data_IF_530211776073
#
_entry.id   IF_530211776073
#
_cell.length_a   1.000
_cell.length_b   1.000
_cell.length_c   1.000
_cell.angle_alpha   90.00
_cell.angle_beta   90.00
_cell.angle_gamma   90.00
#
_symmetry.space_group_name_H-M   'P 1'
#
loop_
_entity.id
_entity.type
_entity.pdbx_description
1 polymer ?
2 non-polymer ?
3 non-polymer ?
4 non-polymer ?
5 non-polymer ?
6 water ?
#
# COMPACT_ATOMS: atom_id res chain seq x y z
N UNK A 1 8.71 -18.49 1.22
CA UNK A 1 9.50 -17.60 0.33
C UNK A 1 10.88 -18.20 0.11
N UNK A 2 11.23 -18.40 -1.16
CA UNK A 2 12.51 -19.06 -1.52
C UNK A 2 13.72 -18.23 -1.21
N UNK A 3 14.79 -18.90 -0.84
CA UNK A 3 15.99 -18.23 -0.41
C UNK A 3 16.49 -17.27 -1.48
N UNK A 4 16.28 -17.62 -2.74
CA UNK A 4 16.78 -16.80 -3.80
C UNK A 4 16.24 -15.38 -3.67
N UNK A 5 15.02 -15.23 -3.17
CA UNK A 5 14.43 -13.91 -3.06
C UNK A 5 15.20 -13.15 -1.97
N UNK A 6 15.47 -13.82 -0.85
CA UNK A 6 16.31 -13.25 0.21
C UNK A 6 17.71 -12.91 -0.35
N UNK A 7 18.30 -13.78 -1.19
CA UNK A 7 19.67 -13.53 -1.66
C UNK A 7 19.75 -12.27 -2.50
N UNK A 8 18.76 -12.06 -3.36
CA UNK A 8 18.66 -10.85 -4.18
C UNK A 8 18.45 -9.62 -3.31
N UNK A 9 17.62 -9.75 -2.27
CA UNK A 9 17.40 -8.68 -1.30
C UNK A 9 18.74 -8.29 -0.63
N UNK A 10 19.55 -9.28 -0.27
CA UNK A 10 20.84 -9.02 0.36
C UNK A 10 21.67 -8.17 -0.58
N UNK A 11 21.77 -8.59 -1.85
CA UNK A 11 22.52 -7.80 -2.86
C UNK A 11 22.02 -6.37 -2.91
N UNK A 12 20.72 -6.17 -2.83
CA UNK A 12 20.18 -4.82 -2.79
C UNK A 12 20.56 -4.04 -1.53
N UNK A 13 20.42 -4.65 -0.35
CA UNK A 13 20.67 -3.91 0.88
C UNK A 13 22.17 -3.70 0.98
N UNK A 14 22.95 -4.66 0.52
CA UNK A 14 24.40 -4.53 0.64
C UNK A 14 24.92 -3.40 -0.27
N UNK A 15 24.32 -3.22 -1.44
CA UNK A 15 24.76 -2.19 -2.40
C UNK A 15 24.41 -0.77 -1.99
N UNK A 16 23.19 -0.57 -1.50
CA UNK A 16 22.69 0.77 -1.21
C UNK A 16 23.15 1.21 0.18
N UNK A 17 23.04 0.31 1.16
CA UNK A 17 23.19 0.63 2.58
C UNK A 17 24.47 0.05 3.21
N UNK A 18 25.03 -1.03 2.66
CA UNK A 18 26.24 -1.63 3.19
C UNK A 18 26.05 -2.98 3.87
N UNK A 19 27.09 -3.80 3.89
CA UNK A 19 27.03 -5.16 4.47
C UNK A 19 26.74 -5.14 5.97
N UNK A 20 27.25 -4.12 6.68
CA UNK A 20 27.03 -3.97 8.12
C UNK A 20 25.53 -3.84 8.42
N UNK A 21 24.80 -3.15 7.54
CA UNK A 21 23.36 -2.98 7.69
C UNK A 21 22.60 -4.29 7.45
N UNK A 22 22.99 -5.05 6.44
CA UNK A 22 22.31 -6.31 6.17
C UNK A 22 22.44 -7.25 7.34
N UNK A 23 23.58 -7.20 8.02
CA UNK A 23 23.81 -8.11 9.15
C UNK A 23 23.01 -7.66 10.37
N UNK A 24 22.75 -6.36 10.47
CA UNK A 24 21.82 -5.83 11.45
C UNK A 24 20.45 -6.43 11.17
N UNK A 25 19.94 -6.22 9.95
CA UNK A 25 18.60 -6.67 9.56
C UNK A 25 18.45 -8.15 9.84
N UNK A 26 19.47 -8.91 9.48
CA UNK A 26 19.39 -10.35 9.58
C UNK A 26 19.44 -10.84 11.04
N UNK A 27 20.30 -10.24 11.86
CA UNK A 27 20.38 -10.61 13.29
C UNK A 27 19.08 -10.33 14.03
N UNK A 28 18.41 -9.27 13.60
CA UNK A 28 17.23 -8.75 14.26
C UNK A 28 15.96 -9.47 13.80
N UNK A 29 15.85 -9.77 12.50
CA UNK A 29 14.61 -10.33 11.95
C UNK A 29 14.69 -11.82 11.60
N UNK A 30 15.80 -12.46 11.93
CA UNK A 30 16.01 -13.89 11.64
C UNK A 30 16.75 -14.65 12.76
N UNK A 31 16.46 -15.95 12.87
CA UNK A 31 17.12 -16.83 13.85
C UNK A 31 18.63 -16.86 13.73
N UNK A 32 19.28 -17.16 14.85
CA UNK A 32 20.72 -17.14 14.91
C UNK A 32 21.35 -18.07 13.82
N UNK A 33 22.31 -17.49 13.10
CA UNK A 33 23.09 -18.16 12.06
C UNK A 33 22.27 -18.51 10.81
N UNK A 34 21.28 -17.68 10.47
CA UNK A 34 20.46 -17.96 9.30
C UNK A 34 21.32 -17.85 8.06
N UNK A 35 21.15 -18.84 7.19
CA UNK A 35 21.70 -18.81 5.85
C UNK A 35 20.56 -19.09 4.89
N UNK A 36 20.38 -18.21 3.92
CA UNK A 36 19.31 -18.45 2.97
C UNK A 36 19.87 -19.26 1.79
N UNK A 37 19.51 -20.54 1.73
CA UNK A 37 19.88 -21.40 0.60
C UNK A 37 18.91 -21.09 -0.54
N UNK A 38 19.44 -20.86 -1.73
CA UNK A 38 18.63 -20.24 -2.79
C UNK A 38 17.40 -21.09 -3.16
N UNK A 39 17.56 -22.42 -3.20
CA UNK A 39 16.39 -23.31 -3.46
C UNK A 39 15.44 -23.64 -2.24
N UNK A 40 15.82 -23.32 -1.00
CA UNK A 40 14.95 -23.62 0.15
C UNK A 40 13.80 -22.63 0.41
N UNK A 41 12.70 -23.10 1.00
CA UNK A 41 11.61 -22.25 1.46
C UNK A 41 11.89 -21.72 2.84
N UNK A 42 11.65 -20.43 3.05
CA UNK A 42 11.70 -19.82 4.40
C UNK A 42 10.43 -19.02 4.67
N UNK A 43 10.23 -18.64 5.92
CA UNK A 43 8.99 -17.95 6.29
C UNK A 43 8.88 -16.56 5.63
N UNK A 44 7.81 -16.31 4.88
CA UNK A 44 7.64 -15.01 4.23
C UNK A 44 7.68 -13.85 5.24
N UNK A 45 7.38 -14.14 6.51
CA UNK A 45 7.40 -13.08 7.51
C UNK A 45 8.81 -12.54 7.76
N UNK A 46 9.83 -13.35 7.54
CA UNK A 46 11.21 -12.90 7.63
C UNK A 46 11.48 -11.86 6.54
N UNK A 47 10.97 -12.05 5.32
CA UNK A 47 11.19 -11.04 4.26
C UNK A 47 10.45 -9.74 4.59
N UNK A 48 9.13 -9.81 4.78
CA UNK A 48 8.32 -8.63 5.15
C UNK A 48 8.92 -7.86 6.32
N UNK A 49 9.35 -8.52 7.38
CA UNK A 49 10.04 -7.80 8.45
C UNK A 49 11.35 -7.13 8.02
N UNK A 50 12.17 -7.75 7.16
CA UNK A 50 13.41 -7.10 6.74
C UNK A 50 13.08 -5.85 5.90
N UNK A 51 12.11 -6.01 5.00
CA UNK A 51 11.72 -4.95 4.07
C UNK A 51 10.99 -3.84 4.82
N UNK A 52 10.18 -4.20 5.80
CA UNK A 52 9.53 -3.17 6.58
C UNK A 52 10.58 -2.36 7.34
N UNK A 53 11.63 -3.01 7.83
CA UNK A 53 12.67 -2.31 8.58
C UNK A 53 13.38 -1.28 7.67
N UNK A 54 13.67 -1.66 6.42
CA UNK A 54 14.39 -0.82 5.44
C UNK A 54 13.60 0.45 5.08
N UNK A 55 12.32 0.23 4.79
CA UNK A 55 11.37 1.28 4.50
C UNK A 55 11.38 2.34 5.60
N UNK A 56 11.48 1.86 6.82
CA UNK A 56 11.46 2.77 7.94
C UNK A 56 12.79 3.53 8.11
N UNK A 57 13.92 2.87 7.89
CA UNK A 57 15.22 3.54 7.95
C UNK A 57 15.27 4.65 6.90
N UNK A 58 14.72 4.36 5.74
CA UNK A 58 14.82 5.27 4.61
C UNK A 58 13.66 6.30 4.59
N UNK A 59 12.84 6.28 5.64
CA UNK A 59 11.59 7.01 5.69
C UNK A 59 10.86 7.00 4.34
N UNK A 60 10.59 5.80 3.84
CA UNK A 60 9.89 5.61 2.59
C UNK A 60 8.61 4.82 2.79
N UNK A 61 7.60 5.09 1.97
CA UNK A 61 6.39 4.25 1.98
C UNK A 61 6.73 2.79 1.63
N UNK A 62 6.22 1.87 2.42
CA UNK A 62 6.56 0.47 2.26
C UNK A 62 6.32 -0.04 0.83
N UNK A 63 5.25 0.39 0.15
CA UNK A 63 5.05 -0.19 -1.17
C UNK A 63 6.03 0.42 -2.20
N UNK A 64 6.60 1.60 -1.91
CA UNK A 64 7.61 2.19 -2.81
C UNK A 64 8.92 1.40 -2.71
N UNK A 65 9.18 0.82 -1.55
CA UNK A 65 10.36 0.03 -1.32
C UNK A 65 10.22 -1.37 -1.93
N UNK A 66 9.02 -1.92 -1.81
CA UNK A 66 8.72 -3.22 -2.37
C UNK A 66 8.80 -3.11 -3.88
N UNK A 67 8.27 -2.03 -4.45
CA UNK A 67 8.31 -1.83 -5.89
C UNK A 67 9.74 -1.68 -6.38
N UNK A 68 10.60 -1.08 -5.59
CA UNK A 68 11.93 -0.83 -6.04
C UNK A 68 12.71 -2.16 -6.01
N UNK A 69 12.43 -2.96 -4.97
CA UNK A 69 12.94 -4.32 -4.88
C UNK A 69 12.55 -5.18 -6.08
N UNK A 70 11.26 -5.20 -6.41
CA UNK A 70 10.79 -5.89 -7.59
C UNK A 70 11.60 -5.51 -8.79
N UNK A 71 11.93 -4.23 -8.93
CA UNK A 71 12.65 -3.85 -10.15
C UNK A 71 14.11 -4.42 -10.13
N UNK A 72 14.77 -4.37 -8.98
CA UNK A 72 16.08 -4.95 -8.78
C UNK A 72 16.02 -6.49 -8.87
N UNK A 73 14.93 -7.06 -8.36
CA UNK A 73 14.71 -8.50 -8.33
C UNK A 73 14.66 -9.06 -9.76
N UNK A 74 14.08 -8.33 -10.71
CA UNK A 74 13.99 -8.88 -12.05
C UNK A 74 15.38 -9.16 -12.57
N UNK A 75 16.28 -8.22 -12.42
CA UNK A 75 17.61 -8.41 -12.97
C UNK A 75 18.29 -9.53 -12.23
N UNK A 76 17.98 -9.68 -10.95
CA UNK A 76 18.69 -10.66 -10.15
C UNK A 76 18.21 -12.06 -10.46
N UNK A 77 16.91 -12.18 -10.78
CA UNK A 77 16.36 -13.43 -11.28
C UNK A 77 16.84 -13.74 -12.67
N UNK A 78 16.80 -12.77 -13.56
CA UNK A 78 17.22 -12.98 -14.95
C UNK A 78 18.67 -13.41 -15.03
N UNK A 79 19.51 -12.91 -14.16
CA UNK A 79 20.88 -13.32 -14.30
C UNK A 79 21.12 -14.71 -13.59
N UNK A 80 20.23 -15.14 -12.71
CA UNK A 80 20.40 -16.43 -12.06
C UNK A 80 19.65 -17.54 -12.83
N UNK A 81 18.62 -17.15 -13.59
CA UNK A 81 17.86 -18.05 -14.46
C UNK A 81 17.88 -17.52 -15.90
N UNK A 82 19.08 -17.23 -16.41
CA UNK A 82 19.21 -16.68 -17.75
C UNK A 82 18.49 -17.50 -18.84
N UNK A 83 18.53 -18.82 -18.69
CA UNK A 83 17.94 -19.73 -19.67
C UNK A 83 16.42 -19.50 -19.71
N UNK A 84 15.79 -19.16 -18.59
CA UNK A 84 14.37 -18.89 -18.62
C UNK A 84 14.02 -17.56 -19.36
N UNK A 85 14.70 -16.46 -18.99
CA UNK A 85 14.43 -15.14 -19.61
C UNK A 85 14.88 -15.08 -21.08
N UNK A 86 15.90 -15.84 -21.49
CA UNK A 86 16.33 -15.85 -22.90
C UNK A 86 15.36 -16.59 -23.86
N UNK A 87 14.34 -17.23 -23.30
CA UNK A 87 13.22 -17.73 -24.09
C UNK A 87 12.40 -16.61 -24.79
N UNK A 88 12.53 -15.36 -24.32
CA UNK A 88 11.69 -14.27 -24.82
C UNK A 88 12.47 -13.21 -25.56
N UNK A 89 11.94 -12.81 -26.70
CA UNK A 89 12.67 -11.82 -27.52
C UNK A 89 12.28 -10.35 -27.21
N UNK A 90 11.19 -10.15 -26.50
CA UNK A 90 10.67 -8.81 -26.25
C UNK A 90 9.82 -8.83 -24.99
N UNK A 91 9.64 -7.63 -24.44
CA UNK A 91 8.86 -7.39 -23.23
C UNK A 91 7.46 -7.96 -23.32
N UNK A 92 6.74 -7.74 -24.41
CA UNK A 92 5.37 -8.18 -24.46
C UNK A 92 5.26 -9.73 -24.38
N UNK A 93 6.17 -10.45 -25.00
CA UNK A 93 6.17 -11.91 -24.93
C UNK A 93 6.47 -12.42 -23.55
N UNK A 94 7.43 -11.80 -22.87
CA UNK A 94 7.78 -12.21 -21.53
C UNK A 94 6.57 -12.00 -20.58
N UNK A 95 5.89 -10.85 -20.67
CA UNK A 95 4.77 -10.62 -19.79
C UNK A 95 3.70 -11.70 -20.09
N UNK A 96 3.43 -11.97 -21.37
CA UNK A 96 2.39 -12.94 -21.73
C UNK A 96 2.77 -14.36 -21.32
N UNK A 97 4.01 -14.55 -20.86
CA UNK A 97 4.53 -15.87 -20.52
C UNK A 97 4.92 -16.05 -19.05
N UNK A 98 4.62 -15.05 -18.20
CA UNK A 98 5.02 -15.11 -16.81
C UNK A 98 4.39 -16.32 -16.17
N UNK A 99 3.16 -16.64 -16.54
CA UNK A 99 2.49 -17.64 -15.77
C UNK A 99 2.76 -19.03 -16.32
N UNK A 100 2.60 -19.20 -17.62
CA UNK A 100 2.68 -20.48 -18.32
C UNK A 100 4.07 -20.95 -18.75
N UNK A 101 5.07 -20.07 -18.71
CA UNK A 101 6.41 -20.44 -19.07
C UNK A 101 7.38 -20.18 -17.90
N UNK A 102 7.47 -18.95 -17.44
CA UNK A 102 8.43 -18.61 -16.40
C UNK A 102 8.08 -19.29 -15.06
N UNK A 103 6.96 -18.94 -14.46
CA UNK A 103 6.62 -19.51 -13.18
C UNK A 103 6.26 -21.03 -13.37
N UNK A 104 5.90 -21.44 -14.58
CA UNK A 104 5.73 -22.86 -14.84
C UNK A 104 7.11 -23.57 -14.63
N UNK A 105 8.17 -23.01 -15.23
CA UNK A 105 9.52 -23.54 -15.01
C UNK A 105 9.98 -23.50 -13.55
N UNK A 106 9.61 -22.43 -12.86
CA UNK A 106 9.93 -22.24 -11.45
C UNK A 106 9.36 -23.43 -10.66
N UNK A 107 8.23 -24.00 -11.06
CA UNK A 107 7.79 -25.29 -10.45
C UNK A 107 8.64 -26.53 -10.72
N UNK A 108 9.44 -26.55 -11.80
CA UNK A 108 10.35 -27.66 -12.08
C UNK A 108 11.69 -27.40 -11.45
N UNK A 109 12.05 -26.13 -11.29
CA UNK A 109 13.35 -25.75 -10.73
C UNK A 109 13.44 -25.80 -9.20
N UNK A 110 12.33 -25.48 -8.56
CA UNK A 110 12.20 -25.33 -7.12
C UNK A 110 11.15 -26.31 -6.56
N UNK A 111 11.43 -26.92 -5.42
CA UNK A 111 10.41 -27.72 -4.78
C UNK A 111 9.25 -26.88 -4.17
N UNK A 112 8.02 -27.09 -4.62
CA UNK A 112 6.82 -26.39 -4.07
C UNK A 112 7.00 -24.88 -3.79
N UNK A 113 7.30 -24.10 -4.84
CA UNK A 113 7.35 -22.64 -4.66
C UNK A 113 5.98 -22.04 -4.41
N UNK A 114 5.96 -20.82 -3.84
CA UNK A 114 4.73 -20.06 -3.54
C UNK A 114 4.61 -18.87 -4.48
N UNK A 115 3.79 -19.06 -5.50
CA UNK A 115 3.74 -18.19 -6.64
C UNK A 115 2.36 -17.55 -6.79
N UNK A 116 2.32 -16.35 -7.41
CA UNK A 116 1.00 -15.75 -7.59
C UNK A 116 0.30 -16.43 -8.73
N UNK A 117 -0.97 -16.10 -8.89
CA UNK A 117 -1.68 -16.48 -10.09
C UNK A 117 -1.77 -15.25 -11.02
N UNK A 118 -1.34 -15.39 -12.27
CA UNK A 118 -1.23 -14.29 -13.19
C UNK A 118 -1.87 -14.70 -14.51
N UNK A 119 -2.63 -13.80 -15.14
CA UNK A 119 -3.10 -13.99 -16.51
C UNK A 119 -2.97 -12.66 -17.27
N UNK A 120 -2.27 -12.69 -18.41
CA UNK A 120 -2.11 -11.53 -19.25
C UNK A 120 -3.04 -11.58 -20.44
N UNK A 121 -3.60 -10.44 -20.84
CA UNK A 121 -4.38 -10.35 -22.07
C UNK A 121 -3.87 -9.18 -22.87
N UNK A 122 -3.61 -9.43 -24.15
CA UNK A 122 -3.20 -8.37 -25.06
C UNK A 122 -4.38 -7.51 -25.40
N UNK A 123 -4.16 -6.19 -25.36
CA UNK A 123 -5.21 -5.22 -25.64
C UNK A 123 -4.80 -4.46 -26.88
N UNK A 124 -5.72 -3.69 -27.47
CA UNK A 124 -5.32 -2.79 -28.56
C UNK A 124 -4.37 -1.65 -28.06
N UNK A 125 -3.64 -1.03 -28.97
CA UNK A 125 -2.72 0.05 -28.61
C UNK A 125 -1.55 -0.37 -27.75
N UNK A 126 -1.08 -1.60 -27.95
CA UNK A 126 0.12 -2.02 -27.27
C UNK A 126 0.00 -2.00 -25.76
N UNK A 127 -1.18 -2.37 -25.25
CA UNK A 127 -1.40 -2.48 -23.84
C UNK A 127 -1.58 -3.95 -23.48
N UNK A 128 -1.26 -4.25 -22.23
CA UNK A 128 -1.54 -5.54 -21.65
C UNK A 128 -2.34 -5.40 -20.34
N UNK A 129 -3.39 -6.20 -20.20
CA UNK A 129 -4.14 -6.36 -18.95
C UNK A 129 -3.56 -7.55 -18.23
N UNK A 130 -2.80 -7.28 -17.19
CA UNK A 130 -2.21 -8.33 -16.38
C UNK A 130 -2.97 -8.51 -15.05
N UNK A 131 -3.80 -9.51 -14.95
CA UNK A 131 -4.52 -9.81 -13.73
C UNK A 131 -3.63 -10.54 -12.72
N UNK A 132 -3.48 -10.04 -11.50
CA UNK A 132 -2.66 -10.68 -10.49
C UNK A 132 -3.51 -11.08 -9.32
N UNK A 133 -3.13 -12.16 -8.64
CA UNK A 133 -3.90 -12.72 -7.55
C UNK A 133 -2.93 -13.49 -6.69
N UNK A 134 -2.86 -13.22 -5.40
CA UNK A 134 -2.04 -14.00 -4.49
C UNK A 134 -2.40 -13.63 -3.09
N UNK A 135 -2.40 -14.61 -2.20
CA UNK A 135 -2.69 -14.33 -0.81
C UNK A 135 -1.55 -13.50 -0.20
N UNK A 136 -0.40 -13.48 -0.82
CA UNK A 136 0.67 -12.66 -0.28
C UNK A 136 0.53 -11.15 -0.62
N UNK A 137 -0.31 -10.85 -1.61
CA UNK A 137 -0.63 -9.49 -1.95
C UNK A 137 0.58 -8.67 -2.29
N UNK A 138 1.41 -9.18 -3.18
CA UNK A 138 2.65 -8.51 -3.57
C UNK A 138 2.55 -7.90 -4.94
N UNK A 139 1.42 -7.26 -5.21
CA UNK A 139 1.19 -6.64 -6.50
C UNK A 139 2.19 -5.50 -6.74
N UNK A 140 2.72 -4.88 -5.70
CA UNK A 140 3.69 -3.82 -5.97
C UNK A 140 5.04 -4.38 -6.30
N UNK A 141 5.32 -5.57 -5.80
CA UNK A 141 6.52 -6.29 -6.18
C UNK A 141 6.37 -6.64 -7.64
N UNK A 142 5.16 -7.00 -8.05
CA UNK A 142 4.94 -7.33 -9.46
C UNK A 142 5.11 -6.13 -10.39
N UNK A 143 4.71 -4.93 -9.94
CA UNK A 143 4.97 -3.69 -10.73
C UNK A 143 6.47 -3.46 -10.92
N UNK A 144 7.20 -3.53 -9.84
CA UNK A 144 8.65 -3.46 -9.93
C UNK A 144 9.20 -4.46 -10.95
N UNK A 145 8.77 -5.73 -10.84
CA UNK A 145 9.31 -6.75 -11.77
C UNK A 145 9.01 -6.40 -13.23
N UNK A 146 7.84 -5.80 -13.47
CA UNK A 146 7.47 -5.44 -14.83
C UNK A 146 8.35 -4.32 -15.31
N UNK A 147 8.70 -3.40 -14.41
CA UNK A 147 9.57 -2.30 -14.78
C UNK A 147 10.96 -2.83 -15.04
N UNK A 148 11.33 -3.89 -14.32
CA UNK A 148 12.63 -4.54 -14.51
C UNK A 148 12.70 -5.24 -15.86
N UNK A 149 11.65 -5.97 -16.16
CA UNK A 149 11.51 -6.63 -17.42
C UNK A 149 11.59 -5.62 -18.57
N UNK A 150 10.90 -4.51 -18.43
CA UNK A 150 11.02 -3.42 -19.42
C UNK A 150 12.49 -2.93 -19.62
N UNK A 151 13.20 -2.67 -18.52
CA UNK A 151 14.58 -2.21 -18.57
C UNK A 151 15.41 -3.27 -19.31
N UNK A 152 15.10 -4.53 -19.06
CA UNK A 152 15.85 -5.63 -19.65
C UNK A 152 15.80 -5.65 -21.20
N UNK A 153 14.63 -5.37 -21.76
CA UNK A 153 14.44 -5.28 -23.20
C UNK A 153 14.55 -3.86 -23.76
N UNK A 154 15.11 -2.95 -22.98
CA UNK A 154 15.23 -1.56 -23.41
C UNK A 154 13.88 -1.00 -23.87
N UNK A 155 12.86 -1.40 -23.14
CA UNK A 155 11.53 -0.91 -23.36
C UNK A 155 11.18 0.14 -22.29
N UNK A 156 10.18 0.97 -22.61
CA UNK A 156 9.62 1.92 -21.68
C UNK A 156 8.13 1.65 -21.43
N UNK A 157 7.74 1.56 -20.15
CA UNK A 157 6.32 1.33 -19.84
C UNK A 157 5.66 2.27 -18.81
N UNK A 158 4.33 2.30 -18.81
CA UNK A 158 3.58 2.86 -17.69
C UNK A 158 2.61 1.81 -17.22
N UNK A 159 2.24 1.88 -15.95
CA UNK A 159 1.31 0.93 -15.36
C UNK A 159 0.23 1.68 -14.59
N UNK A 160 -1.02 1.39 -14.90
CA UNK A 160 -2.20 1.69 -14.07
C UNK A 160 -2.62 0.51 -13.21
N UNK A 161 -2.96 0.78 -11.97
CA UNK A 161 -3.19 -0.22 -10.95
C UNK A 161 -4.40 0.24 -10.12
N UNK A 162 -5.58 0.18 -10.73
CA UNK A 162 -6.79 0.73 -10.11
C UNK A 162 -7.81 -0.29 -9.58
N UNK A 163 -7.58 -1.54 -9.77
CA UNK A 163 -8.25 -2.58 -9.02
C UNK A 163 -7.12 -3.21 -8.26
N UNK A 164 -7.30 -3.36 -6.94
CA UNK A 164 -6.19 -3.80 -6.09
C UNK A 164 -6.70 -4.58 -4.89
N UNK A 165 -5.94 -5.60 -4.47
CA UNK A 165 -6.31 -6.41 -3.32
C UNK A 165 -6.23 -5.50 -2.07
N UNK A 166 -5.36 -4.50 -2.10
CA UNK A 166 -5.22 -3.59 -0.97
C UNK A 166 -6.38 -2.62 -0.85
N UNK A 167 -7.26 -2.54 -1.86
CA UNK A 167 -8.45 -1.65 -1.78
C UNK A 167 -9.72 -2.48 -1.87
N UNK A 168 -9.55 -3.77 -1.59
CA UNK A 168 -10.65 -4.65 -1.27
C UNK A 168 -11.04 -5.68 -2.30
N UNK A 169 -10.41 -5.67 -3.46
CA UNK A 169 -10.74 -6.62 -4.51
C UNK A 169 -10.06 -7.94 -4.20
N UNK A 170 -10.45 -9.01 -4.90
CA UNK A 170 -9.76 -10.28 -4.72
C UNK A 170 -8.63 -10.50 -5.71
N UNK A 171 -8.41 -9.53 -6.58
CA UNK A 171 -7.26 -9.55 -7.53
C UNK A 171 -6.80 -8.12 -7.76
N UNK A 172 -5.71 -7.95 -8.49
CA UNK A 172 -5.34 -6.63 -9.03
C UNK A 172 -5.34 -6.65 -10.57
N UNK A 173 -5.64 -5.51 -11.21
CA UNK A 173 -5.47 -5.35 -12.64
C UNK A 173 -4.34 -4.39 -12.88
N UNK A 174 -3.27 -4.88 -13.50
CA UNK A 174 -2.16 -4.01 -13.88
C UNK A 174 -2.33 -3.75 -15.38
N UNK A 175 -2.75 -2.57 -15.73
CA UNK A 175 -2.88 -2.23 -17.13
C UNK A 175 -1.55 -1.65 -17.59
N UNK A 176 -0.83 -2.40 -18.39
CA UNK A 176 0.50 -2.02 -18.85
C UNK A 176 0.45 -1.32 -20.18
N UNK A 177 1.04 -0.15 -20.25
CA UNK A 177 1.17 0.48 -21.57
C UNK A 177 2.62 0.38 -22.11
N UNK A 178 2.80 -0.23 -23.26
CA UNK A 178 4.15 -0.28 -23.85
C UNK A 178 4.38 1.03 -24.62
N UNK A 179 5.17 1.95 -24.08
CA UNK A 179 5.38 3.28 -24.72
C UNK A 179 6.43 3.23 -25.83
N UNK A 180 7.48 2.48 -25.62
CA UNK A 180 8.52 2.26 -26.61
C UNK A 180 9.27 0.95 -26.38
N UNK A 181 9.67 0.29 -27.47
CA UNK A 181 10.72 -0.74 -27.46
C UNK A 181 11.34 -0.79 -28.87
N UNK A 182 12.31 -1.66 -29.10
CA UNK A 182 13.10 -1.55 -30.30
C UNK A 182 12.29 -1.87 -31.56
N UNK A 183 11.05 -2.33 -31.39
CA UNK A 183 10.20 -2.58 -32.55
C UNK A 183 9.02 -1.64 -32.68
N UNK A 184 8.96 -0.66 -31.79
CA UNK A 184 8.00 0.43 -31.87
C UNK A 184 8.70 1.63 -32.48
N UNK A 185 8.19 2.11 -33.61
CA UNK A 185 8.72 3.35 -34.21
C UNK A 185 7.77 4.55 -33.96
N UNK A 186 6.89 4.89 -34.87
CA UNK A 186 6.05 6.04 -34.60
C UNK A 186 4.84 5.63 -33.78
N UNK A 187 4.36 4.41 -33.98
CA UNK A 187 3.20 3.90 -33.25
C UNK A 187 3.07 2.38 -33.52
N UNK B 1 -6.85 -3.93 8.65
CA UNK B 1 -7.82 -2.88 9.18
C UNK B 1 -8.27 -3.19 10.60
N UNK B 2 -7.93 -2.29 11.52
CA UNK B 2 -8.15 -2.58 12.94
C UNK B 2 -9.61 -2.49 13.33
N UNK B 3 -9.97 -3.27 14.32
CA UNK B 3 -11.34 -3.28 14.78
C UNK B 3 -11.84 -1.89 15.19
N UNK B 4 -10.98 -1.09 15.79
CA UNK B 4 -11.38 0.22 16.21
C UNK B 4 -12.04 0.95 15.06
N UNK B 5 -11.50 0.80 13.84
CA UNK B 5 -11.99 1.49 12.67
C UNK B 5 -13.42 1.04 12.35
N UNK B 6 -13.69 -0.23 12.54
CA UNK B 6 -15.00 -0.79 12.27
C UNK B 6 -15.98 -0.36 13.34
N UNK B 7 -15.49 -0.25 14.57
CA UNK B 7 -16.30 0.18 15.69
C UNK B 7 -16.79 1.61 15.49
N UNK B 8 -15.91 2.51 15.10
CA UNK B 8 -16.25 3.90 14.80
C UNK B 8 -17.21 3.94 13.61
N UNK B 9 -16.95 3.16 12.57
CA UNK B 9 -17.89 3.05 11.44
C UNK B 9 -19.24 2.58 11.92
N UNK B 10 -19.30 1.60 12.84
CA UNK B 10 -20.60 1.14 13.37
C UNK B 10 -21.39 2.32 13.96
N UNK B 11 -20.72 3.15 14.75
CA UNK B 11 -21.38 4.25 15.43
C UNK B 11 -21.96 5.17 14.41
N UNK B 12 -21.28 5.33 13.28
CA UNK B 12 -21.69 6.33 12.33
C UNK B 12 -22.88 5.80 11.56
N UNK B 13 -22.79 4.54 11.11
CA UNK B 13 -23.85 3.92 10.31
C UNK B 13 -25.11 3.75 11.14
N UNK B 14 -24.95 3.41 12.42
CA UNK B 14 -26.11 3.26 13.27
C UNK B 14 -26.77 4.62 13.43
N UNK B 15 -26.00 5.69 13.61
CA UNK B 15 -26.58 7.02 13.81
C UNK B 15 -27.31 7.53 12.56
N UNK B 16 -26.78 7.21 11.39
CA UNK B 16 -27.37 7.68 10.13
C UNK B 16 -28.50 6.74 9.63
N UNK B 17 -28.30 5.40 9.63
CA UNK B 17 -29.22 4.47 8.95
C UNK B 17 -30.03 3.57 9.85
N UNK B 18 -29.61 3.47 11.11
CA UNK B 18 -30.21 2.57 12.09
C UNK B 18 -29.44 1.25 12.21
N UNK B 19 -29.57 0.69 13.40
CA UNK B 19 -28.90 -0.56 13.75
C UNK B 19 -29.31 -1.71 12.81
N UNK B 20 -30.54 -1.72 12.29
CA UNK B 20 -30.96 -2.78 11.38
C UNK B 20 -30.15 -2.80 10.08
N UNK B 21 -29.70 -1.62 9.63
CA UNK B 21 -28.91 -1.58 8.41
C UNK B 21 -27.52 -2.07 8.75
N UNK B 22 -27.03 -1.74 9.93
CA UNK B 22 -25.70 -2.16 10.27
C UNK B 22 -25.66 -3.68 10.39
N UNK B 23 -26.72 -4.27 10.96
CA UNK B 23 -26.75 -5.70 11.11
C UNK B 23 -26.77 -6.33 9.73
N UNK B 24 -27.57 -5.79 8.83
CA UNK B 24 -27.60 -6.31 7.47
C UNK B 24 -26.21 -6.24 6.80
N UNK B 25 -25.51 -5.13 7.00
CA UNK B 25 -24.21 -4.95 6.36
C UNK B 25 -23.24 -6.02 6.84
N UNK B 26 -23.16 -6.18 8.15
CA UNK B 26 -22.38 -7.19 8.82
C UNK B 26 -22.72 -8.60 8.35
N UNK B 27 -24.00 -8.91 8.21
CA UNK B 27 -24.38 -10.20 7.66
C UNK B 27 -23.97 -10.42 6.22
N UNK B 28 -24.07 -9.40 5.35
CA UNK B 28 -23.75 -9.60 3.94
C UNK B 28 -22.25 -9.67 3.74
N UNK B 29 -21.47 -8.92 4.52
CA UNK B 29 -20.08 -8.65 4.15
C UNK B 29 -19.06 -9.20 5.11
N UNK B 30 -19.54 -9.77 6.22
CA UNK B 30 -18.62 -10.39 7.15
C UNK B 30 -19.07 -11.81 7.44
N UNK B 31 -18.14 -12.66 7.85
CA UNK B 31 -18.52 -14.04 8.10
C UNK B 31 -19.43 -14.16 9.31
N UNK B 32 -20.07 -15.31 9.41
CA UNK B 32 -21.07 -15.57 10.42
C UNK B 32 -20.48 -15.27 11.80
N UNK B 33 -21.21 -14.48 12.59
CA UNK B 33 -20.88 -14.24 14.00
C UNK B 33 -19.67 -13.29 14.18
N UNK B 34 -19.42 -12.46 13.17
CA UNK B 34 -18.39 -11.44 13.27
C UNK B 34 -18.69 -10.43 14.37
N UNK B 35 -17.69 -10.24 15.22
CA UNK B 35 -17.56 -9.09 16.09
C UNK B 35 -16.24 -8.38 15.86
N UNK B 36 -16.28 -7.06 15.67
CA UNK B 36 -15.07 -6.28 15.46
C UNK B 36 -14.45 -5.89 16.83
N UNK B 37 -13.45 -6.66 17.22
CA UNK B 37 -12.68 -6.38 18.42
C UNK B 37 -11.62 -5.33 18.16
N UNK B 38 -11.61 -4.32 19.01
CA UNK B 38 -10.87 -3.09 18.76
C UNK B 38 -9.43 -3.31 18.26
N UNK B 39 -8.70 -4.20 18.93
CA UNK B 39 -7.29 -4.28 18.70
C UNK B 39 -6.94 -5.40 17.70
N UNK B 40 -7.97 -6.09 17.20
CA UNK B 40 -7.72 -7.14 16.20
C UNK B 40 -7.78 -6.59 14.80
N UNK B 41 -7.08 -7.27 13.91
CA UNK B 41 -7.02 -6.91 12.51
C UNK B 41 -7.99 -7.74 11.69
N UNK B 42 -8.56 -7.11 10.68
CA UNK B 42 -9.54 -7.72 9.82
C UNK B 42 -9.25 -7.35 8.37
N UNK B 43 -9.68 -8.17 7.42
CA UNK B 43 -9.56 -7.85 6.01
C UNK B 43 -10.02 -6.42 5.58
N UNK B 44 -9.24 -5.77 4.73
CA UNK B 44 -9.63 -4.47 4.23
C UNK B 44 -10.85 -4.66 3.36
N UNK B 45 -11.04 -5.83 2.79
CA UNK B 45 -12.22 -6.08 1.96
C UNK B 45 -13.52 -6.02 2.73
N UNK B 46 -13.53 -6.38 4.01
CA UNK B 46 -14.75 -6.19 4.82
C UNK B 46 -15.09 -4.73 4.89
N UNK B 47 -14.11 -3.90 5.22
CA UNK B 47 -14.37 -2.47 5.36
C UNK B 47 -14.81 -1.82 4.06
N UNK B 48 -14.07 -2.06 2.98
CA UNK B 48 -14.41 -1.45 1.69
C UNK B 48 -15.75 -1.92 1.16
N UNK B 49 -16.07 -3.18 1.39
CA UNK B 49 -17.37 -3.71 0.98
C UNK B 49 -18.50 -3.03 1.70
N UNK B 50 -18.30 -2.83 3.01
CA UNK B 50 -19.31 -2.22 3.86
C UNK B 50 -19.53 -0.79 3.40
N UNK B 51 -18.44 -0.08 3.14
CA UNK B 51 -18.50 1.34 2.83
C UNK B 51 -19.18 1.52 1.48
N UNK B 52 -18.94 0.58 0.56
CA UNK B 52 -19.54 0.66 -0.76
C UNK B 52 -21.04 0.46 -0.68
N UNK B 53 -21.47 -0.45 0.18
CA UNK B 53 -22.89 -0.75 0.40
C UNK B 53 -23.57 0.51 1.05
N UNK B 54 -22.94 1.09 2.08
CA UNK B 54 -23.43 2.35 2.64
C UNK B 54 -23.60 3.41 1.58
N UNK B 55 -22.61 3.55 0.72
CA UNK B 55 -22.61 4.62 -0.27
C UNK B 55 -23.75 4.45 -1.26
N UNK B 56 -23.99 3.23 -1.66
CA UNK B 56 -25.10 2.94 -2.54
C UNK B 56 -26.47 3.20 -1.86
N UNK B 57 -26.59 2.87 -0.58
CA UNK B 57 -27.82 3.07 0.21
C UNK B 57 -28.17 4.54 0.44
N UNK B 58 -27.11 5.36 0.49
CA UNK B 58 -27.22 6.81 0.65
C UNK B 58 -27.11 7.51 -0.69
N UNK B 59 -26.92 6.73 -1.74
CA UNK B 59 -26.74 7.29 -3.07
C UNK B 59 -25.64 8.33 -3.09
N UNK B 60 -24.48 7.99 -2.55
CA UNK B 60 -23.36 8.87 -2.46
C UNK B 60 -22.17 8.26 -3.17
N UNK B 61 -21.36 9.14 -3.74
CA UNK B 61 -20.05 8.69 -4.26
C UNK B 61 -19.27 8.14 -3.09
N UNK B 62 -18.57 7.01 -3.29
CA UNK B 62 -17.76 6.41 -2.28
C UNK B 62 -16.83 7.41 -1.64
N UNK B 63 -16.23 8.31 -2.41
CA UNK B 63 -15.21 9.20 -1.86
C UNK B 63 -15.86 10.20 -0.91
N UNK B 64 -17.14 10.46 -1.06
CA UNK B 64 -17.78 11.39 -0.12
C UNK B 64 -18.12 10.68 1.19
N UNK B 65 -18.48 9.41 1.11
CA UNK B 65 -18.70 8.59 2.29
C UNK B 65 -17.39 8.43 3.09
N UNK B 66 -16.30 8.19 2.38
CA UNK B 66 -15.04 7.94 3.05
C UNK B 66 -14.55 9.27 3.64
N UNK B 67 -14.73 10.40 2.96
CA UNK B 67 -14.33 11.68 3.56
C UNK B 67 -15.13 12.01 4.80
N UNK B 68 -16.44 11.78 4.74
CA UNK B 68 -17.32 12.02 5.90
C UNK B 68 -16.94 11.08 7.02
N UNK B 69 -16.62 9.83 6.70
CA UNK B 69 -16.17 8.88 7.72
C UNK B 69 -14.92 9.37 8.45
N UNK B 70 -13.95 9.81 7.66
CA UNK B 70 -12.72 10.36 8.21
C UNK B 70 -12.98 11.49 9.22
N UNK B 71 -13.85 12.42 8.85
CA UNK B 71 -14.10 13.63 9.67
C UNK B 71 -14.74 13.22 11.00
N UNK B 72 -15.59 12.21 10.94
CA UNK B 72 -16.17 11.55 12.10
C UNK B 72 -15.20 10.67 12.85
N UNK B 73 -14.27 10.05 12.13
CA UNK B 73 -13.36 9.09 12.74
C UNK B 73 -12.41 9.80 13.68
N UNK B 74 -12.10 11.05 13.41
CA UNK B 74 -11.14 11.76 14.23
C UNK B 74 -11.61 11.94 15.66
N UNK B 75 -12.86 12.35 15.91
CA UNK B 75 -13.39 12.35 17.28
C UNK B 75 -13.47 10.94 17.85
N UNK B 76 -13.87 10.00 17.02
CA UNK B 76 -13.95 8.63 17.47
C UNK B 76 -12.60 8.22 18.02
N UNK B 77 -11.54 8.45 17.24
CA UNK B 77 -10.21 8.03 17.67
C UNK B 77 -9.78 8.86 18.85
N UNK B 78 -9.95 10.16 18.70
CA UNK B 78 -9.45 11.09 19.71
C UNK B 78 -10.05 10.79 21.08
N UNK B 79 -11.30 10.36 21.16
CA UNK B 79 -11.90 10.13 22.49
C UNK B 79 -11.50 8.78 23.09
N UNK B 80 -11.19 7.81 22.24
CA UNK B 80 -10.68 6.50 22.67
C UNK B 80 -9.17 6.48 22.97
N UNK B 81 -8.41 7.42 22.40
CA UNK B 81 -7.02 7.66 22.79
C UNK B 81 -6.82 9.12 23.18
N UNK B 82 -7.38 9.55 24.32
CA UNK B 82 -7.26 10.96 24.70
C UNK B 82 -5.79 11.26 25.08
N UNK B 83 -5.02 10.21 25.34
CA UNK B 83 -3.60 10.34 25.65
C UNK B 83 -2.76 10.87 24.48
N UNK B 84 -3.10 10.45 23.26
CA UNK B 84 -2.31 10.79 22.08
C UNK B 84 -2.59 12.24 21.59
N UNK B 85 -3.87 12.61 21.54
CA UNK B 85 -4.25 13.90 20.96
C UNK B 85 -3.99 15.09 21.89
N UNK B 86 -3.92 14.84 23.19
CA UNK B 86 -3.67 15.94 24.12
C UNK B 86 -2.23 16.48 24.02
N UNK B 87 -1.28 15.65 23.55
CA UNK B 87 0.10 16.07 23.38
C UNK B 87 0.18 17.39 22.57
N UNK B 88 -0.81 17.61 21.68
CA UNK B 88 -0.82 18.75 20.74
C UNK B 88 -1.72 19.95 21.17
N UNK B 89 -1.16 21.16 21.03
CA UNK B 89 -1.87 22.39 21.39
C UNK B 89 -2.69 22.97 20.24
N UNK B 90 -2.23 22.80 19.00
CA UNK B 90 -2.89 23.41 17.83
C UNK B 90 -2.98 22.44 16.65
N UNK B 91 -3.68 22.87 15.60
CA UNK B 91 -3.92 22.00 14.46
C UNK B 91 -2.63 21.81 13.65
N UNK B 92 -1.88 22.88 13.41
CA UNK B 92 -0.65 22.77 12.63
C UNK B 92 0.31 21.76 13.26
N UNK B 93 0.44 21.80 14.59
CA UNK B 93 1.44 20.97 15.25
C UNK B 93 0.99 19.49 15.27
N UNK B 94 -0.31 19.24 15.33
CA UNK B 94 -0.80 17.89 15.25
C UNK B 94 -0.55 17.30 13.84
N UNK B 95 -0.84 18.07 12.79
CA UNK B 95 -0.64 17.62 11.42
C UNK B 95 0.83 17.29 11.19
N UNK B 96 1.73 18.04 11.83
CA UNK B 96 3.15 17.83 11.65
C UNK B 96 3.66 16.61 12.42
N UNK B 97 2.89 16.18 13.42
CA UNK B 97 3.26 15.04 14.23
C UNK B 97 2.44 13.78 13.96
N UNK B 98 1.69 13.76 12.86
CA UNK B 98 0.84 12.61 12.56
C UNK B 98 1.66 11.34 12.41
N UNK B 99 2.71 11.45 11.61
CA UNK B 99 3.51 10.28 11.33
C UNK B 99 4.51 10.01 12.46
N UNK B 100 5.24 11.04 12.87
CA UNK B 100 6.36 10.80 13.76
C UNK B 100 5.92 10.71 15.25
N UNK B 101 4.67 11.06 15.55
CA UNK B 101 4.21 11.04 16.95
C UNK B 101 2.97 10.16 17.15
N UNK B 102 1.90 10.46 16.43
CA UNK B 102 0.62 9.76 16.60
C UNK B 102 0.66 8.30 16.12
N UNK B 103 0.92 8.09 14.84
CA UNK B 103 0.93 6.74 14.26
C UNK B 103 2.16 5.94 14.74
N UNK B 104 3.18 6.64 15.24
CA UNK B 104 4.26 5.96 15.95
C UNK B 104 3.66 5.29 17.19
N UNK B 105 2.83 6.05 17.91
CA UNK B 105 2.32 5.59 19.19
C UNK B 105 1.34 4.46 18.89
N UNK B 106 0.70 4.55 17.75
CA UNK B 106 -0.18 3.48 17.32
C UNK B 106 0.58 2.17 17.09
N UNK B 107 1.80 2.23 16.53
CA UNK B 107 2.62 1.00 16.34
C UNK B 107 2.99 0.28 17.65
N UNK B 108 3.06 1.07 18.72
CA UNK B 108 3.36 0.59 20.07
C UNK B 108 2.13 0.03 20.78
N UNK B 109 0.96 0.64 20.50
CA UNK B 109 -0.29 0.26 21.18
C UNK B 109 -0.96 -0.90 20.45
N UNK B 110 -0.73 -1.01 19.15
CA UNK B 110 -1.44 -1.98 18.32
C UNK B 110 -0.49 -3.02 17.78
N UNK B 111 -1.00 -4.24 17.60
CA UNK B 111 -0.17 -5.29 17.07
C UNK B 111 -0.19 -5.25 15.55
N UNK B 112 0.95 -4.92 14.95
CA UNK B 112 1.15 -4.88 13.47
C UNK B 112 -0.01 -4.18 12.77
N UNK B 113 -0.19 -2.88 13.07
CA UNK B 113 -1.19 -2.09 12.35
C UNK B 113 -0.79 -1.84 10.89
N UNK B 114 -1.78 -1.56 10.05
CA UNK B 114 -1.55 -1.16 8.66
C UNK B 114 -1.78 0.36 8.56
N UNK B 115 -0.68 1.10 8.49
CA UNK B 115 -0.69 2.55 8.64
C UNK B 115 -0.18 3.22 7.38
N UNK B 116 -0.72 4.37 6.98
CA UNK B 116 -0.19 5.00 5.76
C UNK B 116 1.17 5.59 5.98
N UNK B 117 1.79 6.15 4.95
CA UNK B 117 3.02 6.93 5.12
C UNK B 117 2.68 8.39 4.91
N UNK B 118 3.05 9.21 5.90
CA UNK B 118 2.64 10.60 5.92
C UNK B 118 3.84 11.47 6.21
N UNK B 119 3.99 12.53 5.45
CA UNK B 119 5.07 13.48 5.68
C UNK B 119 4.59 14.90 5.49
N UNK B 120 4.72 15.69 6.55
CA UNK B 120 4.30 17.08 6.52
C UNK B 120 5.51 17.99 6.47
N UNK B 121 5.45 19.03 5.65
CA UNK B 121 6.40 20.15 5.73
C UNK B 121 5.61 21.47 5.75
N UNK B 122 6.16 22.51 6.37
CA UNK B 122 5.48 23.81 6.42
C UNK B 122 5.78 24.60 5.15
N UNK B 123 4.79 25.36 4.66
CA UNK B 123 4.98 26.15 3.43
C UNK B 123 4.84 27.63 3.75
N UNK B 124 5.38 28.49 2.86
CA UNK B 124 5.15 29.94 3.03
C UNK B 124 3.63 30.25 3.06
N UNK B 125 3.30 31.38 3.71
CA UNK B 125 1.94 31.70 4.15
C UNK B 125 1.46 30.61 5.10
N UNK B 126 0.24 30.72 5.59
CA UNK B 126 -0.27 29.67 6.45
C UNK B 126 -0.60 28.38 5.64
N UNK B 127 0.41 27.60 5.21
CA UNK B 127 0.08 26.36 4.49
C UNK B 127 0.85 25.12 4.98
N UNK B 128 0.37 23.96 4.59
CA UNK B 128 1.03 22.69 4.96
C UNK B 128 0.98 21.70 3.82
N UNK B 129 2.14 21.27 3.35
CA UNK B 129 2.20 20.19 2.37
C UNK B 129 2.18 18.87 3.13
N UNK B 130 1.11 18.10 2.96
CA UNK B 130 1.03 16.77 3.58
C UNK B 130 1.04 15.70 2.50
N UNK B 131 2.16 14.98 2.41
CA UNK B 131 2.33 13.88 1.47
C UNK B 131 1.77 12.67 2.14
N UNK B 132 0.80 12.07 1.47
CA UNK B 132 0.17 10.84 1.88
C UNK B 132 0.46 9.70 0.86
N UNK B 133 0.87 8.55 1.36
CA UNK B 133 1.14 7.38 0.55
C UNK B 133 0.73 6.10 1.25
N UNK B 134 -0.08 5.31 0.57
CA UNK B 134 -0.62 4.03 1.11
C UNK B 134 -1.19 3.16 -0.01
N UNK B 135 -0.93 1.84 0.02
CA UNK B 135 -1.56 0.97 -0.98
C UNK B 135 -3.09 0.92 -0.85
N UNK B 136 -3.65 1.21 0.32
CA UNK B 136 -5.11 1.23 0.48
C UNK B 136 -5.78 2.49 -0.07
N UNK B 137 -5.01 3.49 -0.53
CA UNK B 137 -5.52 4.67 -1.24
C UNK B 137 -6.67 5.33 -0.48
N UNK B 138 -6.44 5.64 0.80
CA UNK B 138 -7.49 6.14 1.67
C UNK B 138 -7.28 7.65 1.92
N UNK B 139 -6.78 8.35 0.89
CA UNK B 139 -6.48 9.79 0.96
C UNK B 139 -7.73 10.61 1.30
N UNK B 140 -8.90 10.17 0.83
CA UNK B 140 -10.14 10.85 1.18
C UNK B 140 -10.51 10.65 2.65
N UNK B 141 -10.11 9.53 3.24
CA UNK B 141 -10.24 9.37 4.66
C UNK B 141 -9.33 10.35 5.38
N UNK B 142 -8.10 10.48 4.89
CA UNK B 142 -7.19 11.48 5.48
C UNK B 142 -7.71 12.93 5.32
N UNK B 143 -8.34 13.25 4.18
CA UNK B 143 -8.94 14.55 4.01
C UNK B 143 -9.92 14.77 5.15
N UNK B 144 -10.85 13.83 5.32
CA UNK B 144 -11.88 13.91 6.34
C UNK B 144 -11.25 14.08 7.71
N UNK B 145 -10.21 13.30 7.97
CA UNK B 145 -9.60 13.27 9.30
C UNK B 145 -8.98 14.61 9.65
N UNK B 146 -8.41 15.23 8.62
CA UNK B 146 -7.80 16.57 8.72
C UNK B 146 -8.88 17.66 8.96
N UNK B 147 -10.08 17.51 8.40
CA UNK B 147 -11.18 18.42 8.72
C UNK B 147 -11.67 18.15 10.12
N UNK B 148 -11.65 16.88 10.54
CA UNK B 148 -12.08 16.54 11.90
C UNK B 148 -11.11 17.15 12.90
N UNK B 149 -9.85 17.18 12.49
CA UNK B 149 -8.80 17.67 13.36
C UNK B 149 -8.85 19.19 13.38
N UNK B 150 -9.08 19.80 12.21
CA UNK B 150 -9.22 21.25 12.14
C UNK B 150 -10.42 21.63 12.94
N UNK B 151 -11.42 20.77 13.00
CA UNK B 151 -12.64 21.16 13.71
C UNK B 151 -12.39 21.12 15.23
N UNK B 152 -11.59 20.14 15.65
CA UNK B 152 -11.23 19.89 17.05
C UNK B 152 -10.49 21.08 17.67
N UNK B 153 -9.67 21.77 16.85
CA UNK B 153 -8.95 23.00 17.29
C UNK B 153 -9.62 24.29 16.82
N UNK B 154 -10.81 24.18 16.24
CA UNK B 154 -11.54 25.38 15.83
C UNK B 154 -10.77 26.13 14.73
N UNK B 155 -10.37 25.42 13.68
CA UNK B 155 -9.55 26.02 12.60
C UNK B 155 -10.22 26.04 11.21
N UNK B 156 -10.14 27.20 10.57
CA UNK B 156 -10.63 27.42 9.19
C UNK B 156 -9.64 26.95 8.09
N UNK B 157 -9.81 25.72 7.60
CA UNK B 157 -8.96 25.23 6.52
C UNK B 157 -9.68 24.96 5.17
N UNK B 158 -8.87 25.04 4.11
CA UNK B 158 -9.18 24.49 2.78
C UNK B 158 -8.07 23.52 2.37
N UNK B 159 -8.42 22.45 1.66
CA UNK B 159 -7.44 21.48 1.20
C UNK B 159 -7.42 21.34 -0.34
N UNK B 160 -6.26 21.59 -0.96
CA UNK B 160 -6.08 21.27 -2.38
C UNK B 160 -5.53 19.84 -2.53
N UNK B 161 -6.06 19.10 -3.49
CA UNK B 161 -5.74 17.68 -3.63
C UNK B 161 -5.59 17.39 -5.13
N UNK B 162 -4.64 18.04 -5.80
CA UNK B 162 -4.50 17.92 -7.27
C UNK B 162 -3.62 16.73 -7.69
N UNK B 163 -2.58 16.48 -6.90
CA UNK B 163 -1.77 15.27 -7.03
C UNK B 163 -2.38 14.15 -6.14
N UNK B 164 -2.85 13.08 -6.79
CA UNK B 164 -3.60 12.03 -6.11
C UNK B 164 -3.33 10.62 -6.74
N UNK B 165 -3.21 9.60 -5.89
CA UNK B 165 -3.01 8.22 -6.32
C UNK B 165 -4.16 7.70 -7.13
N UNK B 166 -5.34 8.28 -6.91
CA UNK B 166 -6.55 7.98 -7.68
C UNK B 166 -6.52 8.49 -9.15
N UNK B 167 -5.65 9.47 -9.43
CA UNK B 167 -5.60 10.05 -10.76
C UNK B 167 -4.21 9.99 -11.30
N UNK B 168 -3.54 8.86 -11.10
CA UNK B 168 -2.24 8.63 -11.70
C UNK B 168 -0.99 8.74 -10.83
N UNK B 169 -1.01 9.53 -9.77
CA UNK B 169 0.21 9.79 -9.01
C UNK B 169 0.58 8.60 -8.10
N UNK B 170 1.83 8.60 -7.65
CA UNK B 170 2.31 7.58 -6.69
C UNK B 170 2.21 8.06 -5.24
N UNK B 171 1.50 9.16 -5.03
CA UNK B 171 1.23 9.72 -3.70
C UNK B 171 0.11 10.75 -3.84
N UNK B 172 -0.42 11.22 -2.69
CA UNK B 172 -1.33 12.34 -2.69
C UNK B 172 -0.66 13.49 -2.06
N UNK B 173 -0.88 14.67 -2.63
CA UNK B 173 -0.36 15.86 -2.02
C UNK B 173 -1.57 16.66 -1.55
N UNK B 174 -1.72 16.73 -0.23
CA UNK B 174 -2.78 17.53 0.40
C UNK B 174 -2.17 18.84 0.89
N UNK B 175 -2.45 19.93 0.17
CA UNK B 175 -1.96 21.24 0.53
C UNK B 175 -3.01 21.88 1.41
N UNK B 176 -2.68 22.10 2.68
CA UNK B 176 -3.66 22.59 3.64
C UNK B 176 -3.56 24.11 3.80
N UNK B 177 -4.47 24.85 3.17
CA UNK B 177 -4.57 26.32 3.32
C UNK B 177 -5.18 26.69 4.67
N UNK B 178 -4.40 27.26 5.57
CA UNK B 178 -4.93 27.58 6.88
C UNK B 178 -5.39 29.06 6.92
N UNK B 179 -6.00 29.52 8.02
CA UNK B 179 -6.41 30.95 8.15
C UNK B 179 -6.25 31.50 9.59
N UNK B 180 -7.27 31.23 10.42
CA UNK B 180 -7.24 31.54 11.86
C UNK B 180 -7.55 30.29 12.69
N UNK B 181 -7.19 30.30 13.99
CA UNK B 181 -7.31 29.11 14.86
C UNK B 181 -7.64 29.46 16.33
N UNK B 182 -7.45 28.48 17.23
CA UNK B 182 -7.75 28.64 18.67
C UNK B 182 -6.75 29.57 19.40
N UNK B 183 -5.64 29.91 18.73
CA UNK B 183 -4.67 30.95 19.16
C UNK B 183 -4.00 31.58 17.92
N UNK B 184 -4.71 32.51 17.26
CA UNK B 184 -4.16 33.36 16.19
C UNK B 184 -5.28 34.41 15.95
N UNK B 185 -5.37 35.40 16.87
CA UNK B 185 -6.53 36.33 16.97
C UNK B 185 -6.86 37.07 15.67
N UNK B 186 -5.85 37.54 14.94
CA UNK B 186 -6.05 38.13 13.60
C UNK B 186 -5.33 37.37 12.45
X LIG C 1 8.38 -14.21 -10.24
X LIG C 1 7.75 -14.92 -7.26
X LIG C 1 5.88 -12.08 -10.30
X LIG C 1 9.42 -13.03 -13.20
X LIG C 1 10.59 -16.51 -10.43
X LIG C 1 6.76 -13.77 -8.96
X LIG C 1 6.85 -13.94 -7.59
X LIG C 1 6.00 -13.00 -6.84
X LIG C 1 5.49 -12.13 -7.75
X LIG C 1 5.99 -12.60 -9.02
X LIG C 1 4.61 -10.91 -7.62
X LIG C 1 5.86 -13.01 -5.29
X LIG C 1 4.84 -14.00 -4.75
X LIG C 1 3.36 -13.85 -4.92
X LIG C 1 2.59 -14.77 -4.49
X LIG C 1 3.05 -12.77 -5.47
X LIG C 1 7.54 -12.79 -11.71
X LIG C 1 6.54 -11.86 -11.52
X LIG C 1 6.30 -10.93 -12.63
X LIG C 1 7.40 -11.31 -13.35
X LIG C 1 8.21 -12.37 -12.85
X LIG C 1 5.17 -9.90 -12.70
X LIG C 1 7.81 -10.70 -14.66
X LIG C 1 8.43 -9.43 -15.16
X LIG C 1 9.88 -14.74 -11.73
X LIG C 1 10.29 -14.05 -12.86
X LIG C 1 11.50 -14.63 -13.42
X LIG C 1 11.79 -15.63 -12.58
X LIG C 1 10.81 -15.75 -11.56
X LIG C 1 12.22 -14.14 -14.67
X LIG C 1 12.92 -16.62 -12.65
X LIG C 1 12.88 -17.74 -13.61
X LIG C 1 9.01 -15.76 -8.99
X LIG C 1 10.09 -16.61 -9.14
X LIG C 1 10.41 -17.29 -7.89
X LIG C 1 9.47 -16.85 -7.03
X LIG C 1 8.68 -15.85 -7.66
X LIG C 1 11.51 -18.30 -7.64
X LIG C 1 9.39 -17.17 -5.55
X LIG C 1 8.40 -18.23 -5.13
X LIG C 1 8.65 -18.57 -3.66
X LIG C 1 9.32 -17.75 -2.97
X LIG C 1 8.25 -19.68 -3.15
X LIG C 1 7.77 -14.94 -6.32
X LIG C 1 5.36 -11.31 -10.19
X LIG C 1 9.74 -12.64 -13.99
X LIG C 1 11.31 -17.10 -10.43
X LIG C 1 5.17 -10.13 -7.47
X LIG C 1 4.01 -11.03 -6.88
X LIG C 1 4.10 -10.79 -8.44
X LIG C 1 5.59 -12.11 -5.01
X LIG C 1 6.72 -13.21 -4.90
X LIG C 1 4.95 -13.89 -3.79
X LIG C 1 5.07 -14.84 -5.16
X LIG C 1 4.40 -10.21 -12.20
X LIG C 1 4.93 -9.75 -13.62
X LIG C 1 5.48 -9.05 -12.31
X LIG C 1 7.64 -11.28 -15.37
X LIG C 1 8.60 -9.27 -16.07
X LIG C 1 8.62 -8.83 -14.49
X LIG C 1 11.72 -14.41 -15.46
X LIG C 1 13.10 -14.52 -14.71
X LIG C 1 12.29 -13.17 -14.64
X LIG C 1 13.65 -16.53 -12.06
X LIG C 1 13.54 -18.39 -13.71
X LIG C 1 12.10 -17.67 -14.10
X LIG C 1 12.22 -18.17 -8.29
X LIG C 1 11.15 -19.20 -7.73
X LIG C 1 11.87 -18.19 -6.74
X LIG C 1 9.11 -16.34 -5.11
X LIG C 1 10.27 -17.45 -5.26
X LIG C 1 8.60 -19.02 -5.65
X LIG C 1 7.51 -17.88 -5.22
X LIG D 1 -2.62 -4.34 -6.15
X LIG E 1 9.30 -13.20 -9.48
X LIG E 1 9.88 -12.45 -8.46
X LIG F 1 11.67 2.31 -30.61
X LIG G 1 -4.90 7.56 11.67
X LIG G 1 -5.26 4.79 10.20
X LIG G 1 -4.51 9.12 8.83
X LIG G 1 -5.09 10.59 13.20
X LIG G 1 -4.77 6.20 14.51
X LIG G 1 -4.58 6.95 9.68
X LIG G 1 -5.17 5.76 9.22
X LIG G 1 -5.57 5.88 7.84
X LIG G 1 -5.38 7.15 7.44
X LIG G 1 -4.82 7.80 8.62
X LIG G 1 -5.61 7.89 6.15
X LIG G 1 -6.19 4.75 7.02
X LIG G 1 -5.21 3.69 6.50
X LIG G 1 -4.26 3.97 5.36
X LIG G 1 -3.55 3.04 4.88
X LIG G 1 -4.27 5.19 5.00
X LIG G 1 -4.57 9.66 11.07
X LIG G 1 -4.53 10.16 9.76
X LIG G 1 -4.49 11.59 9.60
X LIG G 1 -4.70 11.88 10.93
X LIG G 1 -4.79 10.78 11.85
X LIG G 1 -4.31 12.31 8.23
X LIG G 1 -4.83 13.29 11.46
X LIG G 1 -5.31 14.66 11.03
X LIG G 1 -4.88 8.34 13.72
X LIG G 1 -5.15 9.63 14.18
X LIG G 1 -5.34 9.64 15.62
X LIG G 1 -5.22 8.34 15.98
X LIG G 1 -4.94 7.53 14.82
X LIG G 1 -5.67 10.87 16.50
X LIG G 1 -5.32 7.81 17.39
X LIG G 1 -4.65 6.60 17.97
X LIG G 1 -4.78 5.58 12.33
X LIG G 1 -4.89 5.13 13.63
X LIG G 1 -5.19 3.70 13.70
X LIG G 1 -5.23 3.32 12.38
X LIG G 1 -5.07 4.47 11.55
X LIG G 1 -5.36 2.92 14.99
X LIG G 1 -5.64 1.96 11.83
X LIG G 1 -4.49 0.99 11.51
X LIG G 1 -4.93 -0.37 11.00
X LIG G 1 -6.12 -0.58 10.64
X LIG G 1 -4.07 -1.29 11.00
X LIG G 1 -5.71 4.07 9.82
X LIG G 1 -4.73 9.53 8.03
X LIG G 1 -5.21 11.43 13.59
X LIG G 1 -4.86 5.78 15.33
X LIG G 1 -6.52 8.22 6.11
X LIG G 1 -5.45 7.29 5.41
X LIG G 1 -5.00 8.64 6.09
X LIG G 1 -6.62 5.15 6.25
X LIG G 1 -6.86 4.31 7.56
X LIG G 1 -5.81 3.02 6.12
X LIG G 1 -4.65 3.46 7.26
X LIG G 1 -3.79 11.75 7.64
X LIG G 1 -3.86 13.16 8.37
X LIG G 1 -5.18 12.47 7.84
X LIG G 1 -4.52 13.32 12.34
X LIG G 1 -5.28 15.41 11.59
X LIG G 1 -5.64 14.68 10.16
X LIG G 1 -4.88 11.42 16.59
X LIG G 1 -5.97 10.57 17.37
X LIG G 1 -6.38 11.38 16.08
X LIG G 1 -5.87 8.27 17.96
X LIG G 1 -4.74 6.30 18.85
X LIG G 1 -4.12 6.21 17.31
X LIG G 1 -5.62 3.53 15.71
X LIG G 1 -4.52 2.50 15.23
X LIG G 1 -6.05 2.24 14.88
X LIG G 1 -6.10 2.12 11.00
X LIG G 1 -6.19 1.54 12.49
X LIG G 1 -4.04 0.83 12.35
X LIG G 1 -3.95 1.40 10.82
X LIG H 1 -5.58 11.32 -3.15
#
# INVERSE_FOLDING_TARGET
MKGIIFNVLEDMVVAQCGMSVWNELLEKHAPKDRVYVSAKSYAESELFSIVQDVAQRLNMPIQDVVKAFGQFLFNGLASRHTDVVDKFDDFTSLVMGIHDVIHLEVNKLYHEPSLPHINGQLLPNNQIALRYSSPRRLCFCAEGLLFGAAQHFAAAIQISHDTCMHTGADHCMLIIELQNDENLYFQ
MKGIIFNVLEDMVVAQCGMSVWNELLEKHAPKDRVYVSAKSYAESELFSIVQDVAQRLNMPIQDVVKAFGQFLFNGLASRHTDVVDKFDDFTSLVMGIHDVIHLEVNKLYHEPSLPHINGQLLPNNQIALRYSSPRRLCFCAEGLLFGAAQHFAAAIQISHDTCMHTGADHCMLIIELQNDENLYFQ
MNH MN CHA CHB CHC CHD NA C1A C2A C3A C4A CMA CAA CBA CGA O1A O2A NB C1B C2B C3B C4B CMB CAB CBB NC C1C C2C C3C C4C CMC CAC CBC ND C1D C2D C3D C4D CMD CAD CBD CGD O1D O2D HHA HHB HHC HHD HMA1 HMA2 HMA3 HAA1 HAA2 HBA1 HBA2 HMB1 HMB2 HMB3 HAB HBB1 HBB2 HMC1 HMC2 HMC3 HAC HBC1 HBC2 HMD1 HMD2 HMD3 HAD1 HAD2 HBD1 HBD2
ZN ZN
NO N O
NA NA
MNH MN CHA CHB CHC CHD NA C1A C2A C3A C4A CMA CAA CBA CGA O1A O2A NB C1B C2B C3B C4B CMB CAB CBB NC C1C C2C C3C C4C CMC CAC CBC ND C1D C2D C3D C4D CMD CAD CBD CGD O1D O2D HHA HHB HHC HHD HMA1 HMA2 HMA3 HAA1 HAA2 HBA1 HBA2 HMB1 HMB2 HMB3 HAB HBB1 HBB2 HMC1 HMC2 HMC3 HAC HBC1 HBC2 HMD1 HMD2 HMD3 HAD1 HAD2 HBD1 HBD2
ZN ZN
#
